data_IF_933527442072
#
_entry.id   IF_933527442072
#
_cell.length_a   1.000
_cell.length_b   1.000
_cell.length_c   1.000
_cell.angle_alpha   90.00
_cell.angle_beta   90.00
_cell.angle_gamma   90.00
#
_symmetry.space_group_name_H-M   'P 1'
#
loop_
_entity.id
_entity.type
_entity.pdbx_description
1 polymer ?
#
# COMPACT_ATOMS: atom_id res chain seq x y z
N UNK A 1 5.61 -26.30 -12.64
CA UNK A 1 4.61 -25.15 -11.92
C UNK A 1 3.72 -24.66 -12.46
N UNK A 2 2.63 -25.08 -12.60
CA UNK A 2 1.56 -24.31 -13.54
C UNK A 2 1.20 -23.15 -13.07
N UNK A 3 1.88 -22.27 -13.24
CA UNK A 3 1.96 -20.64 -12.90
C UNK A 3 1.03 -20.19 -12.85
N UNK A 4 -0.18 -20.16 -11.48
CA UNK A 4 -1.33 -19.33 -11.67
C UNK A 4 -1.91 -17.77 -11.78
N UNK A 5 -1.96 -17.51 -12.58
CA UNK A 5 -1.73 -16.10 -12.69
C UNK A 5 -2.96 -15.87 -11.38
N UNK A 6 -2.95 -14.94 -10.90
CA UNK A 6 -3.66 -14.50 -9.69
C UNK A 6 -4.68 -13.66 -10.77
N UNK A 7 -5.99 -13.68 -10.48
CA UNK A 7 -6.97 -13.01 -11.38
C UNK A 7 -7.06 -12.03 -10.42
N UNK A 8 -7.76 -10.64 -10.94
CA UNK A 8 -7.82 -9.23 -10.32
C UNK A 8 -9.26 -9.06 -10.10
N UNK A 9 -10.24 -9.71 -10.66
CA UNK A 9 -11.81 -9.85 -10.78
C UNK A 9 -11.77 -10.97 -9.37
N UNK A 10 -12.30 -10.38 -8.43
CA UNK A 10 -12.43 -11.29 -7.10
C UNK A 10 -13.93 -12.50 -7.97
N UNK A 11 -13.84 -13.58 -7.30
CA UNK A 11 -14.53 -14.94 -7.61
C UNK A 11 -16.23 -14.96 -7.24
N UNK A 12 -16.51 -15.56 -7.29
CA UNK A 12 -18.02 -16.03 -7.00
C UNK A 12 -18.12 -16.25 -5.41
N UNK A 13 -18.75 -15.63 -4.77
CA UNK A 13 -18.25 -16.10 -3.05
C UNK A 13 -17.46 -15.38 -2.51
N UNK A 14 -16.70 -14.19 -3.00
CA UNK A 14 -16.03 -13.03 -2.61
C UNK A 14 -17.27 -12.16 -1.42
N UNK A 15 -16.22 -11.77 -0.40
CA UNK A 15 -17.09 -11.26 0.84
C UNK A 15 -16.52 -9.49 0.60
N UNK A 16 -17.59 -8.91 1.08
CA UNK A 16 -17.59 -7.09 1.23
C UNK A 16 -16.24 -7.18 2.72
N UNK A 17 -15.36 -6.50 2.53
CA UNK A 17 -14.34 -5.84 3.51
C UNK A 17 -15.14 -5.74 4.33
N UNK A 18 -14.94 -6.16 5.50
CA UNK A 18 -15.11 -5.84 7.39
C UNK A 18 -13.43 -4.65 7.99
N UNK A 19 -14.11 -3.28 8.03
CA UNK A 19 -12.92 -2.82 8.78
C UNK A 19 -13.07 -3.53 10.11
N UNK A 20 -11.46 -3.66 10.89
CA UNK A 20 -11.48 -4.42 12.28
C UNK A 20 -11.58 -3.10 13.06
N UNK A 21 -12.64 -3.40 14.03
CA UNK A 21 -12.85 -2.29 14.95
C UNK A 21 -11.77 -1.67 16.05
N UNK A 22 -10.47 -1.81 15.57
CA UNK A 22 -9.34 -1.82 16.44
C UNK A 22 -8.50 -0.76 15.26
N UNK A 23 -9.07 -1.04 13.82
CA UNK A 23 -8.12 -0.47 12.68
C UNK A 23 -8.05 1.42 13.58
N UNK A 24 -6.97 1.99 12.84
CA UNK A 24 -7.16 3.54 12.99
C UNK A 24 -8.37 4.28 12.55
N UNK A 25 -9.03 5.44 13.27
CA UNK A 25 -9.99 6.05 12.84
C UNK A 25 -10.03 6.80 11.32
N UNK A 26 -11.19 6.85 10.86
CA UNK A 26 -11.41 8.08 9.45
C UNK A 26 -10.50 9.28 9.93
N UNK A 27 -9.33 9.79 9.23
CA UNK A 27 -8.80 11.01 9.28
C UNK A 27 -7.72 10.46 9.67
N UNK A 28 -7.37 9.74 11.10
CA UNK A 28 -6.10 9.38 11.68
C UNK A 28 -5.48 8.89 10.22
N UNK A 29 -3.89 9.22 11.00
CA UNK A 29 -2.49 8.52 10.06
C UNK A 29 -2.38 7.30 10.00
N UNK A 30 -2.00 6.88 9.30
CA UNK A 30 -1.52 5.55 9.09
C UNK A 30 -0.23 5.59 9.56
N UNK A 31 0.35 5.26 10.18
CA UNK A 31 2.31 5.13 10.09
C UNK A 31 2.77 4.29 9.27
N UNK A 32 4.14 4.33 9.00
CA UNK A 32 4.98 4.06 8.42
C UNK A 32 5.36 2.38 8.95
N UNK A 33 5.00 1.18 8.13
CA UNK A 33 5.04 -0.18 8.60
C UNK A 33 6.44 -0.94 8.89
N UNK A 34 7.46 -0.29 8.19
CA UNK A 34 8.94 -0.42 8.29
C UNK A 34 9.66 0.74 8.02
N UNK A 35 10.70 1.13 8.99
CA UNK A 35 11.52 2.29 8.96
C UNK A 35 12.04 2.33 7.51
N UNK A 36 12.78 1.17 7.24
CA UNK A 36 13.74 1.17 5.90
C UNK A 36 12.46 0.80 4.32
N UNK A 37 11.36 0.95 4.72
CA UNK A 37 10.50 0.75 3.00
C UNK A 37 10.82 1.69 2.17
N UNK A 38 11.13 1.49 1.36
CA UNK A 38 11.10 2.08 0.15
C UNK A 38 9.37 3.27 0.01
N UNK A 39 8.75 2.86 0.54
CA UNK A 39 7.58 3.23 0.10
C UNK A 39 7.04 4.48 1.34
N UNK A 40 7.09 4.00 2.45
CA UNK A 40 6.71 4.57 3.66
C UNK A 40 7.91 4.95 4.87
N UNK A 41 8.71 4.43 4.92
CA UNK A 41 9.85 4.61 5.74
C UNK A 41 10.78 5.77 5.93
N UNK A 42 10.86 6.77 6.91
CA UNK A 42 11.51 7.28 7.45
C UNK A 42 13.27 7.11 7.02
N UNK A 43 13.64 6.26 7.05
CA UNK A 43 14.66 5.85 7.13
C UNK A 43 15.51 5.49 5.72
N UNK A 44 15.04 5.92 4.92
CA UNK A 44 15.36 5.51 3.08
C UNK A 44 15.73 6.94 2.55
N UNK A 45 16.86 7.97 2.83
CA UNK A 45 16.70 9.31 1.97
C UNK A 45 16.37 9.13 0.59
N UNK A 46 16.10 8.64 0.06
CA UNK A 46 15.34 8.47 -1.71
C UNK A 46 14.20 7.64 -1.52
N UNK A 47 13.15 7.20 -0.26
CA UNK A 47 12.17 7.05 -0.68
C UNK A 47 11.48 8.14 -1.21
N UNK A 48 9.95 6.69 -1.32
CA UNK A 48 8.63 8.31 -1.30
C UNK A 48 8.16 9.19 -0.11
N UNK A 49 8.38 8.56 0.63
CA UNK A 49 8.15 9.12 2.65
C UNK A 49 6.45 9.14 2.66
N UNK A 50 5.53 7.82 1.96
CA UNK A 50 4.49 8.14 1.48
C UNK A 50 3.19 8.24 2.64
N UNK A 51 2.67 9.14 3.73
CA UNK A 51 2.40 9.21 4.70
C UNK A 51 0.35 8.94 4.16
N UNK A 52 -0.21 8.04 4.28
CA UNK A 52 -1.15 7.38 4.12
C UNK A 52 -2.34 7.91 5.73
N UNK A 53 -3.72 8.30 5.28
CA UNK A 53 -4.74 8.61 6.76
C UNK A 53 -5.47 7.64 6.17
N UNK A 54 -6.44 6.87 6.81
CA UNK A 54 -7.54 6.27 7.39
C UNK A 54 -8.98 6.92 6.73
N UNK A 55 -9.41 6.62 5.80
CA UNK A 55 -10.99 6.95 5.15
C UNK A 55 -11.84 5.93 5.89
N UNK A 56 -13.40 5.99 5.39
CA UNK A 56 -14.37 5.54 5.39
C UNK A 56 -13.97 3.89 5.20
N UNK A 57 -14.73 3.53 6.04
CA UNK A 57 -14.90 1.43 5.38
C UNK A 57 -13.90 1.35 5.41
N UNK A 58 -12.95 1.02 4.43
CA UNK A 58 -11.58 -0.18 4.15
C UNK A 58 -11.49 1.20 3.17
N UNK A 59 -10.98 2.10 3.25
CA UNK A 59 -10.13 2.90 2.44
C UNK A 59 -9.37 3.87 2.83
N UNK A 60 -8.32 4.29 2.34
CA UNK A 60 -7.06 5.35 2.58
C UNK A 60 -7.19 6.03 1.55
N UNK A 61 -6.37 7.30 1.86
CA UNK A 61 -6.03 8.23 1.24
C UNK A 61 -4.42 8.77 1.36
N UNK A 62 -3.94 9.17 0.09
CA UNK A 62 -2.11 9.55 0.72
C UNK A 62 -2.01 10.89 -0.50
N UNK A 63 -1.16 11.83 0.36
CA UNK A 63 -0.58 12.86 -0.99
C UNK A 63 0.85 12.24 -1.63
N UNK A 64 1.34 12.97 -2.77
CA UNK A 64 2.53 11.94 -3.12
C UNK A 64 2.86 13.06 -4.29
N UNK A 65 4.62 13.57 -3.76
CA UNK A 65 4.39 14.84 -3.88
C UNK A 65 6.01 14.22 -5.30
N UNK A 66 5.70 14.43 -6.55
CA UNK A 66 6.62 14.13 -7.72
C UNK A 66 7.72 15.17 -7.53
N UNK A 67 8.90 14.59 -7.22
CA UNK A 67 10.20 15.86 -7.45
C UNK A 67 10.80 14.99 -8.02
N UNK A 68 12.28 16.30 -8.38
CA UNK A 68 12.90 15.76 -9.28
C UNK A 68 13.72 14.23 -9.36
N UNK A 69 14.19 13.72 -8.48
CA UNK A 69 14.88 12.30 -8.61
C UNK A 69 13.67 11.31 -8.63
N UNK A 70 12.59 11.66 -9.42
CA UNK A 70 11.39 10.93 -9.39
C UNK A 70 11.53 10.84 -10.86
N UNK A 71 12.16 11.28 -12.02
CA UNK A 71 11.90 11.58 -13.11
C UNK A 71 12.38 10.41 -14.06
N UNK A 72 11.89 10.16 -14.85
CA UNK A 72 11.85 9.22 -15.71
C UNK A 72 12.02 9.71 -17.35
N UNK A 73 11.55 10.65 -17.65
CA UNK A 73 11.42 11.46 -18.87
C UNK A 73 11.87 12.77 -18.61
N UNK A 74 12.30 13.40 -19.43
CA UNK A 74 12.37 15.13 -19.16
C UNK A 74 11.54 15.55 -18.62
N UNK A 75 11.24 16.01 -17.14
CA UNK A 75 10.19 16.99 -16.58
C UNK A 75 8.79 16.14 -16.25
N UNK A 76 9.21 14.56 -16.75
CA UNK A 76 7.84 13.71 -16.20
C UNK A 76 8.18 12.76 -15.10
N UNK A 77 7.13 12.32 -14.36
CA UNK A 77 7.46 11.19 -13.36
C UNK A 77 7.55 10.06 -14.33
N UNK A 78 8.87 9.11 -13.55
CA UNK A 78 8.64 7.81 -13.96
C UNK A 78 7.79 6.54 -13.66
N UNK A 79 7.26 6.14 -14.24
CA UNK A 79 5.79 4.89 -14.21
C UNK A 79 6.04 3.98 -13.48
N UNK A 80 7.51 3.59 -12.79
CA UNK A 80 7.41 2.75 -11.78
C UNK A 80 7.92 3.36 -10.63
N UNK A 81 7.90 4.56 -10.25
CA UNK A 81 7.72 5.56 -8.68
C UNK A 81 6.30 5.79 -9.03
N UNK A 82 5.52 5.88 -9.72
CA UNK A 82 3.78 6.08 -9.71
C UNK A 82 3.21 4.60 -9.31
N UNK A 83 3.83 3.29 -9.90
CA UNK A 83 3.26 2.25 -9.03
C UNK A 83 3.65 2.02 -8.10
N UNK A 84 4.85 2.15 -7.21
CA UNK A 84 5.13 2.25 -6.21
C UNK A 84 4.46 2.87 -4.98
N UNK A 85 4.15 4.36 -5.65
CA UNK A 85 3.35 5.24 -4.65
C UNK A 85 1.61 4.42 -4.82
N UNK A 86 0.91 3.78 -5.98
CA UNK A 86 -0.08 3.12 -5.81
C UNK A 86 0.20 1.72 -4.77
N UNK A 87 1.25 0.92 -5.18
CA UNK A 87 1.38 0.19 -4.16
C UNK A 87 1.18 0.23 -2.94
N UNK A 88 2.03 1.51 -2.42
CA UNK A 88 2.31 1.43 -0.73
C UNK A 88 1.03 1.92 -0.46
N UNK A 89 0.16 2.92 -1.38
CA UNK A 89 -1.04 3.11 -0.87
C UNK A 89 -1.91 2.10 -0.89
N UNK A 90 -2.11 0.95 -1.25
CA UNK A 90 -2.87 -0.31 -1.35
C UNK A 90 -2.54 -1.43 -0.31
N UNK A 91 -1.29 -0.91 -0.28
CA UNK A 91 -0.76 -1.77 1.36
C UNK A 91 -1.10 -1.07 2.22
N UNK A 92 -1.27 -0.05 2.82
CA UNK A 92 -1.86 0.62 3.29
C UNK A 92 -2.94 0.48 4.07
N UNK A 93 -4.20 -0.17 3.03
CA UNK A 93 -5.51 -0.87 3.76
C UNK A 93 -5.64 -2.03 4.32
N UNK A 94 -4.12 -2.80 4.51
CA UNK A 94 -3.58 -3.74 5.78
C UNK A 94 -4.05 -3.35 6.96
N UNK A 95 -3.59 -1.82 7.25
CA UNK A 95 -4.03 -1.41 8.70
C UNK A 95 -5.75 -1.41 8.72
N UNK A 96 -6.40 -1.09 8.19
CA UNK A 96 -7.74 -1.23 8.31
C UNK A 96 -8.44 -2.57 8.68
N UNK A 97 -7.96 -3.56 8.14
CA UNK A 97 -8.30 -5.12 8.06
C UNK A 97 -7.12 -5.45 9.07
N UNK A 98 -6.25 -5.25 9.73
CA UNK A 98 -5.38 -5.63 10.48
C UNK A 98 -4.82 -6.92 10.15
N UNK A 99 -4.57 -6.95 8.93
CA UNK A 99 -3.86 -8.35 8.52
C UNK A 99 -2.82 -7.94 7.70
N UNK A 100 -1.81 -8.98 7.86
CA UNK A 100 0.05 -8.42 6.99
C UNK A 100 -0.63 -9.39 5.60
N UNK A 101 -0.26 -8.59 4.56
CA UNK A 101 -0.49 -8.98 3.28
C UNK A 101 0.86 -8.52 2.65
N UNK A 102 1.06 -8.86 1.41
CA UNK A 102 2.09 -8.53 0.46
C UNK A 102 1.47 -8.80 -0.91
N UNK A 103 2.32 -7.96 -1.83
CA UNK A 103 1.43 -7.53 -3.49
C UNK A 103 1.63 -9.09 -4.05
N UNK A 104 0.71 -9.86 -4.42
CA UNK A 104 0.57 -10.76 -5.18
C UNK A 104 0.29 -10.68 -6.62
N UNK A 105 -0.73 -9.62 -7.42
CA UNK A 105 -0.31 -9.03 -8.50
C UNK A 105 -1.56 -7.49 -8.35
N UNK A 106 -0.26 -6.37 -9.15
CA UNK A 106 -0.81 -5.24 -9.47
C UNK A 106 -0.63 -4.89 -11.15
N UNK A 107 -1.58 -4.47 -11.54
CA UNK A 107 -1.87 -3.96 -12.75
C UNK A 107 -1.91 -2.64 -12.53
N UNK A 108 -1.29 -1.56 -13.49
CA UNK A 108 -1.42 -0.19 -13.71
C UNK A 108 -1.80 0.48 -14.98
N UNK A 109 -2.72 0.82 -14.54
CA UNK A 109 -3.08 2.11 -16.28
C UNK A 109 -2.56 3.59 -16.05
N UNK A 110 -1.34 4.02 -16.87
CA UNK A 110 -1.14 5.47 -17.19
C UNK A 110 -2.01 6.20 -17.98
N UNK A 111 -2.85 7.02 -17.21
CA UNK A 111 -4.41 7.63 -18.02
C UNK A 111 -3.57 8.86 -18.85
N UNK A 112 -2.40 9.91 -18.45
CA UNK A 112 -1.93 10.28 -18.32
C UNK A 112 -0.63 11.49 -18.02
N UNK A 113 0.36 12.05 -18.42
CA UNK A 113 1.64 12.20 -18.06
C UNK A 113 1.40 13.21 -17.05
N UNK A 114 2.01 12.81 -15.53
CA UNK A 114 2.41 13.42 -14.19
C UNK A 114 3.64 14.10 -14.16
N UNK A 115 3.39 15.62 -14.64
CA UNK A 115 4.96 16.47 -14.40
C UNK A 115 5.86 16.23 -12.98
N UNK A 116 6.62 16.69 -13.21
CA UNK A 116 7.54 16.90 -11.98
C UNK A 116 7.16 18.60 -10.88
N UNK A 117 7.07 18.06 -9.60
CA UNK A 117 6.53 19.08 -9.11
C UNK A 117 4.77 18.92 -8.96
N UNK A 118 4.39 17.99 -9.09
CA UNK A 118 2.97 17.65 -9.29
C UNK A 118 2.65 17.32 -7.76
N UNK A 119 1.89 17.41 -6.98
CA UNK A 119 1.41 16.53 -6.11
C UNK A 119 -0.24 15.90 -7.21
N UNK A 120 -0.04 14.82 -6.40
CA UNK A 120 -0.95 13.24 -6.47
C UNK A 120 -1.52 13.16 -5.59
N UNK A 121 -3.55 13.46 -5.48
CA UNK A 121 -4.07 12.50 -4.46
C UNK A 121 -4.24 11.65 -4.84
N UNK A 122 -3.80 10.54 -4.09
CA UNK A 122 -4.18 8.71 -3.84
C UNK A 122 -5.24 8.48 -3.33
N UNK A 123 -5.87 7.91 -3.80
CA UNK A 123 -7.12 7.02 -2.84
C UNK A 123 -7.31 5.39 -3.39
N UNK A 124 -7.14 5.00 -2.18
CA UNK A 124 -7.50 3.13 -2.44
C UNK A 124 -8.42 3.04 -1.41
N UNK A 125 -9.37 1.66 -1.74
CA UNK A 125 -9.94 1.18 -1.46
C UNK A 125 -9.95 -0.29 -1.22
N UNK A 126 -10.51 -1.44 -0.62
CA UNK A 126 -10.87 -2.43 -0.81
C UNK A 126 -12.37 -2.89 -0.88
N UNK A 127 -12.08 -3.72 -1.97
CA UNK A 127 -13.74 -4.05 -2.42
C UNK A 127 -14.51 -5.35 -2.31
N UNK A 128 -12.99 -6.18 -1.84
CA UNK A 128 -13.92 -7.50 -2.13
C UNK A 128 -12.67 -8.27 -1.10
N UNK A 129 -12.84 -9.28 -0.61
CA UNK A 129 -11.92 -10.51 0.16
C UNK A 129 -12.92 -11.63 -0.16
N UNK A 130 -11.86 -12.47 -0.83
CA UNK A 130 -11.71 -14.07 -0.78
C UNK A 130 -11.06 -14.99 -0.36
N UNK A 131 -10.94 -15.56 1.13
CA UNK A 131 -10.07 -16.61 1.86
C UNK A 131 -8.69 -15.32 2.29
N UNK A 132 -7.53 -15.78 1.65
CA UNK A 132 -6.55 -14.90 2.17
C UNK A 132 -5.87 -13.70 1.18
N UNK A 133 -7.09 -13.63 0.17
CA UNK A 133 -7.01 -12.67 -1.31
C UNK A 133 -7.97 -11.03 -1.29
N UNK A 134 -6.97 -10.45 -0.65
CA UNK A 134 -7.85 -9.29 -0.62
C UNK A 134 -7.65 -8.75 -2.01
N UNK A 135 -8.69 -7.96 -2.53
CA UNK A 135 -8.50 -7.14 -3.69
C UNK A 135 -9.11 -5.60 -3.76
N UNK A 136 -8.74 -5.03 -4.46
CA UNK A 136 -8.52 -3.62 -4.12
C UNK A 136 -8.07 -2.77 -5.39
N UNK A 137 -8.49 -1.58 -5.49
CA UNK A 137 -8.23 -0.29 -6.33
C UNK A 137 -7.26 0.82 -6.17
N UNK A 138 -6.53 1.65 -6.40
CA UNK A 138 -6.32 3.04 -6.10
C UNK A 138 -6.43 3.70 -7.45
N UNK A 139 -6.11 4.98 -7.30
CA UNK A 139 -6.64 6.17 -8.32
C UNK A 139 -5.38 7.24 -7.67
N UNK A 140 -4.41 7.37 -8.87
CA UNK A 140 -3.96 9.06 -8.57
C UNK A 140 -4.36 10.16 -9.17
N UNK A 141 -4.72 11.26 -8.85
CA UNK A 141 -5.55 12.70 -9.14
C UNK A 141 -4.56 13.72 -8.93
N UNK A 142 -4.45 14.66 -10.53
CA UNK A 142 -3.91 15.89 -10.48
C UNK A 142 -4.00 16.69 -9.46
N UNK A 143 -3.33 17.81 -8.51
CA UNK A 143 -3.79 18.81 -7.94
C UNK A 143 -4.96 18.73 -7.32
N UNK A 144 -5.49 17.93 -6.29
CA UNK A 144 -6.01 16.78 -5.68
C UNK A 144 -7.55 16.03 -5.97
N UNK A 145 -8.17 15.65 -4.63
CA UNK A 145 -9.47 14.68 -4.70
C UNK A 145 -10.44 15.12 -5.83
N UNK A 146 -10.40 16.29 -6.53
CA UNK A 146 -11.47 16.33 -7.60
C UNK A 146 -10.84 16.48 -9.05
N UNK A 147 -9.41 16.61 -9.13
CA UNK A 147 -8.69 16.31 -10.20
C UNK A 147 -8.21 15.63 -11.18
N UNK A 148 -7.86 15.57 -12.21
CA UNK A 148 -8.05 14.54 -13.18
C UNK A 148 -7.47 13.62 -13.01
N UNK A 149 -7.87 11.93 -13.26
CA UNK A 149 -7.09 11.06 -13.39
C UNK A 149 -5.88 10.73 -14.09
N UNK A 150 -4.82 10.32 -13.44
CA UNK A 150 -3.61 10.48 -14.34
C UNK A 150 -3.21 9.20 -14.54
N UNK A 151 -3.46 8.47 -12.75
CA UNK A 151 -3.05 6.74 -13.12
C UNK A 151 -4.08 6.16 -12.27
N UNK A 152 -4.07 4.77 -12.61
CA UNK A 152 -4.95 3.90 -11.61
C UNK A 152 -4.12 2.61 -11.72
N UNK A 153 -4.70 2.02 -10.40
CA UNK A 153 -4.40 0.21 -10.10
C UNK A 153 -5.21 -0.66 -9.58
N UNK A 154 -4.98 -1.72 -10.24
CA UNK A 154 -6.02 -2.86 -9.60
C UNK A 154 -4.82 -3.64 -8.85
N UNK A 155 -5.16 -4.58 -7.61
CA UNK A 155 -4.31 -5.60 -7.07
C UNK A 155 -5.27 -6.63 -6.02
N UNK A 156 -4.19 -7.40 -6.49
CA UNK A 156 -4.74 -8.42 -5.31
C UNK A 156 -3.57 -8.69 -4.26
N UNK A 157 -3.55 -8.26 -2.92
CA UNK A 157 -2.79 -8.86 -2.12
C UNK A 157 -3.27 -9.96 -1.79
N UNK A 158 -2.44 -10.75 -0.57
CA UNK A 158 -2.10 -11.99 -0.47
C UNK A 158 -1.60 -11.96 1.62
N UNK A 159 -2.70 -12.19 2.09
CA UNK A 159 -2.74 -12.40 3.56
C UNK A 159 -1.68 -13.45 3.99
N UNK A 160 -0.26 -13.15 4.71
CA UNK A 160 0.76 -14.14 4.89
C UNK A 160 0.80 -14.14 6.60
N UNK A 161 1.31 -14.96 7.57
CA UNK A 161 2.25 -15.01 8.19
C UNK A 161 3.22 -14.02 8.54
N UNK A 162 4.00 -14.13 9.88
CA UNK A 162 4.96 -13.41 9.93
C UNK A 162 6.24 -14.27 9.84
N UNK A 163 5.71 -15.47 10.02
CA UNK A 163 6.75 -16.47 9.23
C UNK A 163 6.99 -16.66 7.72
N UNK A 164 6.22 -15.77 7.16
CA UNK A 164 6.53 -15.67 5.71
C UNK A 164 8.18 -14.91 5.75
N UNK A 165 7.79 -13.20 6.34
CA UNK A 165 9.44 -12.72 6.35
C UNK A 165 10.61 -12.96 7.23
N UNK A 166 10.23 -14.20 8.31
CA UNK A 166 11.21 -14.88 9.07
C UNK A 166 11.19 -15.81 8.23
N UNK A 167 11.20 -16.71 7.38
CA UNK A 167 11.64 -17.64 6.28
C UNK A 167 12.51 -17.23 5.05
N UNK A 168 11.82 -15.88 4.89
CA UNK A 168 12.27 -15.40 3.44
C UNK A 168 13.12 -13.47 3.42
N UNK A 169 13.43 -13.06 4.46
CA UNK A 169 14.13 -12.26 5.00
C UNK A 169 15.20 -12.33 5.17
N UNK A 170 16.07 -10.96 5.95
CA UNK A 170 17.18 -10.88 6.71
C UNK A 170 16.92 -11.01 7.83
N UNK A 171 17.65 -12.50 8.73
CA UNK A 171 17.31 -12.75 9.76
C UNK A 171 17.34 -11.51 10.92
N UNK A 172 19.02 -10.76 10.57
CA UNK A 172 19.66 -10.02 11.17
C UNK A 172 18.82 -8.47 11.17
N UNK A 173 18.25 -7.92 9.94
CA UNK A 173 17.02 -7.21 9.99
C UNK A 173 15.99 -7.59 10.88
N UNK A 174 15.49 -8.65 10.49
CA UNK A 174 14.12 -9.14 11.38
C UNK A 174 14.69 -9.40 13.21
N UNK A 175 15.22 -9.77 13.50
CA UNK A 175 15.80 -9.51 14.86
C UNK A 175 15.86 -8.21 15.51
N UNK A 176 16.43 -7.07 14.27
CA UNK A 176 16.58 -6.20 14.78
C UNK A 176 15.09 -5.44 14.97
N UNK A 177 14.22 -5.59 13.84
CA UNK A 177 12.81 -5.00 13.98
C UNK A 177 11.86 -5.83 15.08
N UNK A 178 11.78 -7.16 15.59
CA UNK A 178 12.14 -7.58 16.89
C UNK A 178 12.12 -6.91 17.83
N UNK A 179 13.69 -6.67 18.20
CA UNK A 179 13.87 -6.05 19.21
C UNK A 179 13.47 -4.26 19.96
N UNK A 180 13.10 -3.79 18.31
CA UNK A 180 12.37 -2.22 18.42
C UNK A 180 11.62 -2.13 19.00
N UNK A 181 11.15 -1.67 20.17
CA UNK A 181 10.02 -1.74 20.89
C UNK A 181 8.50 -1.25 19.76
N UNK A 182 9.13 -0.20 19.25
CA UNK A 182 7.91 0.75 18.16
C UNK A 182 7.63 -0.20 17.27
N UNK A 183 8.76 -0.88 16.43
CA UNK A 183 8.66 -1.98 15.06
C UNK A 183 7.60 -2.88 16.00
N UNK A 184 7.88 -3.53 17.40
CA UNK A 184 6.68 -4.66 17.86
C UNK A 184 5.39 -4.46 17.79
N UNK A 185 5.17 -2.85 18.49
CA UNK A 185 3.75 -2.14 18.18
C UNK A 185 3.37 -2.14 16.92
N UNK A 186 4.20 -1.83 16.36
CA UNK A 186 3.50 -2.07 15.12
C UNK A 186 3.41 -3.40 13.95
N UNK A 187 4.15 -4.48 14.40
CA UNK A 187 3.75 -5.56 14.66
C UNK A 187 2.68 -6.07 14.74
N UNK A 188 2.54 -5.79 16.05
CA UNK A 188 1.48 -6.00 17.07
C UNK A 188 0.39 -5.73 16.63
N UNK A 189 0.10 -4.35 16.25
CA UNK A 189 -1.17 -4.27 15.32
C UNK A 189 -2.00 -4.70 14.19
N UNK A 190 -1.03 -5.84 13.79
CA UNK A 190 -1.22 -6.99 13.19
C UNK A 190 -1.71 -8.38 13.54
N UNK A 191 -1.03 -8.27 15.08
CA UNK A 191 -1.37 -9.66 15.58
C UNK A 191 -3.09 -9.62 16.21
N UNK A 192 -4.05 -10.67 15.14
CA UNK A 192 -5.37 -10.84 15.05
C UNK A 192 -6.06 -11.79 16.23
N UNK A 193 -4.57 -12.76 16.92
CA UNK A 193 -5.38 -13.37 18.00
C UNK A 193 -3.79 -13.28 18.59
N UNK A 194 -4.07 -13.27 20.09
CA UNK A 194 -2.92 -13.82 21.22
C UNK A 194 -3.01 -15.15 21.28
#
# INVERSE_FOLDING_TARGET
MSGRTTALTPPDGAEPPVRHPDAPAPGEAIGAHYEHCFGCGGGVAHGLHLEARAGEGVSVTAEFRVKEAHQGAPGLAHGGVLATALDETLGSLGWLLRVIAVTGRLETDYVQPVPVGTVLHLDAAVHAVHGRKIYATATGRIGGPEGPVAVRASAVFIEVKIDHFIENGRPAEIQAALADPDQVKVARAFEVNP
#
